data_IF_986432932445
#
_entry.id   IF_986432932445
#
_cell.length_a   1.000
_cell.length_b   1.000
_cell.length_c   1.000
_cell.angle_alpha   90.00
_cell.angle_beta   90.00
_cell.angle_gamma   90.00
#
_symmetry.space_group_name_H-M   'P 1'
#
loop_
_entity.id
_entity.type
_entity.pdbx_description
1 polymer ?
#
# COMPACT_ATOMS: atom_id res chain seq x y z
N UNK A 1 -3.47 17.15 -0.61
CA UNK A 1 -2.78 17.09 0.20
C UNK A 1 -1.50 16.96 -0.40
N UNK A 2 -0.61 17.51 -0.67
CA UNK A 2 0.41 16.99 -1.23
C UNK A 2 1.49 15.98 -0.44
N UNK A 3 2.43 15.32 -0.93
CA UNK A 3 3.32 14.43 -0.31
C UNK A 3 4.31 15.02 0.72
N UNK A 4 4.62 16.07 0.49
CA UNK A 4 5.15 17.00 1.53
C UNK A 4 4.34 17.28 2.55
N UNK A 5 4.05 17.66 2.42
CA UNK A 5 2.33 17.82 3.84
C UNK A 5 1.98 16.45 4.41
N UNK A 6 2.28 15.30 4.23
CA UNK A 6 1.85 13.89 4.52
C UNK A 6 3.43 13.71 5.40
N UNK A 7 4.72 14.36 4.80
CA UNK A 7 5.89 13.86 5.32
C UNK A 7 6.15 14.75 6.60
N UNK A 8 5.61 16.48 6.17
CA UNK A 8 5.60 17.04 8.03
C UNK A 8 4.77 16.87 8.31
N UNK A 9 3.35 16.43 8.51
CA UNK A 9 2.66 16.07 9.75
C UNK A 9 3.38 14.74 9.94
N UNK A 10 3.81 13.64 9.59
CA UNK A 10 4.57 12.84 10.39
C UNK A 10 5.56 13.07 11.03
N UNK A 11 6.34 13.83 10.62
CA UNK A 11 7.32 14.29 11.40
C UNK A 11 7.15 15.23 13.02
N UNK A 12 6.30 16.00 12.50
CA UNK A 12 5.78 16.81 13.56
C UNK A 12 5.08 15.78 14.83
N UNK A 13 4.67 14.57 14.38
CA UNK A 13 3.98 13.56 15.26
C UNK A 13 4.55 12.94 15.69
N UNK A 14 5.71 13.06 14.80
CA UNK A 14 6.46 11.67 15.48
C UNK A 14 7.65 12.66 16.77
N UNK A 15 8.00 14.05 16.27
CA UNK A 15 8.94 14.41 17.30
C UNK A 15 8.31 15.28 18.60
N UNK A 16 6.82 15.44 18.45
CA UNK A 16 6.06 16.10 19.14
C UNK A 16 6.34 15.65 20.68
N UNK A 17 6.35 14.45 20.86
CA UNK A 17 6.84 13.94 22.19
C UNK A 17 8.41 14.49 22.89
N UNK A 18 9.38 15.11 21.88
CA UNK A 18 10.63 15.08 22.20
C UNK A 18 10.20 16.77 22.49
N UNK A 19 9.82 17.57 21.29
CA UNK A 19 9.61 18.68 22.00
C UNK A 19 9.10 19.19 22.97
N UNK A 20 7.90 18.14 23.81
CA UNK A 20 7.21 18.58 25.06
C UNK A 20 8.14 18.02 25.86
N UNK A 21 8.48 17.04 25.98
CA UNK A 21 10.05 16.66 27.06
C UNK A 21 10.88 18.15 27.22
N UNK A 22 11.48 18.76 26.35
CA UNK A 22 12.20 19.54 26.30
C UNK A 22 11.40 20.64 27.04
N UNK A 23 10.04 21.24 26.46
CA UNK A 23 9.55 22.31 27.05
C UNK A 23 9.56 22.63 28.71
N UNK A 24 9.37 20.98 29.21
CA UNK A 24 9.40 20.60 30.55
C UNK A 24 10.45 21.09 31.57
N UNK A 25 11.68 21.95 30.44
CA UNK A 25 12.78 22.87 31.21
C UNK A 25 13.27 21.58 32.48
N UNK A 26 13.31 20.63 32.79
CA UNK A 26 14.01 19.89 33.39
C UNK A 26 15.42 19.82 32.80
N UNK A 27 16.90 20.14 33.95
CA UNK A 27 17.98 19.33 33.80
C UNK A 27 18.28 18.52 32.88
N UNK A 28 19.24 18.46 32.01
CA UNK A 28 19.42 17.62 31.48
C UNK A 28 20.54 16.73 31.64
N UNK A 29 20.19 15.35 31.61
CA UNK A 29 20.90 14.24 32.23
C UNK A 29 22.60 14.14 31.18
N UNK A 30 23.23 13.20 31.30
CA UNK A 30 23.95 13.14 30.50
C UNK A 30 23.64 12.63 28.85
N UNK A 31 24.48 13.36 27.93
CA UNK A 31 23.93 13.56 26.43
C UNK A 31 23.59 11.81 25.81
N UNK A 32 24.53 10.94 26.72
CA UNK A 32 24.15 9.24 26.31
C UNK A 32 22.61 9.06 26.69
N UNK A 33 22.28 9.58 27.92
CA UNK A 33 20.75 8.99 28.67
C UNK A 33 19.73 10.09 28.11
N UNK A 34 19.86 11.20 27.56
CA UNK A 34 18.91 12.39 26.98
C UNK A 34 18.65 11.63 25.62
N UNK A 35 20.14 10.65 24.96
CA UNK A 35 19.82 9.87 23.29
C UNK A 35 19.48 8.97 23.91
N UNK A 36 19.29 8.21 24.31
CA UNK A 36 18.39 7.16 24.83
C UNK A 36 17.08 7.34 24.94
N UNK A 37 16.90 8.45 25.83
CA UNK A 37 15.32 8.48 25.87
C UNK A 37 14.87 9.18 24.50
N UNK A 38 15.67 10.28 23.81
CA UNK A 38 14.85 10.50 22.64
C UNK A 38 15.03 9.43 21.53
N UNK A 39 15.58 8.43 21.80
CA UNK A 39 15.45 7.61 20.73
C UNK A 39 14.14 6.58 20.56
N UNK A 40 13.90 6.32 22.32
CA UNK A 40 12.71 5.24 22.65
C UNK A 40 11.55 6.51 22.60
N UNK A 41 11.51 7.52 22.81
CA UNK A 41 10.18 8.53 22.75
C UNK A 41 9.84 8.66 21.42
N UNK A 42 10.73 8.77 20.46
CA UNK A 42 10.58 8.89 18.49
C UNK A 42 10.05 7.43 18.04
N UNK A 43 10.99 6.48 18.57
CA UNK A 43 10.40 5.11 18.23
C UNK A 43 8.70 4.38 19.06
N UNK A 44 8.53 4.89 19.52
CA UNK A 44 7.44 5.03 20.89
C UNK A 44 6.23 5.31 19.69
N UNK A 45 6.45 6.76 19.34
CA UNK A 45 5.69 7.94 18.84
C UNK A 45 5.34 7.17 17.08
N UNK A 46 6.47 7.14 16.74
CA UNK A 46 6.78 5.79 15.14
C UNK A 46 5.53 4.48 14.83
N UNK A 47 6.02 3.98 16.32
CA UNK A 47 5.13 2.58 16.27
C UNK A 47 3.52 2.96 16.28
N UNK A 48 3.33 4.00 17.36
CA UNK A 48 2.16 4.28 17.42
C UNK A 48 1.24 4.69 15.69
N UNK A 49 2.28 5.36 15.05
CA UNK A 49 1.69 6.23 13.45
C UNK A 49 1.73 4.92 12.65
N UNK A 50 2.14 4.30 12.95
CA UNK A 50 2.00 2.87 11.79
C UNK A 50 0.75 2.43 11.55
N UNK A 51 -0.19 2.70 12.74
CA UNK A 51 -1.15 2.10 12.66
C UNK A 51 -1.97 2.88 11.70
N UNK A 52 -1.73 4.37 11.27
CA UNK A 52 -2.63 4.85 9.91
C UNK A 52 -1.74 4.37 8.91
N UNK A 53 -0.70 4.11 8.71
CA UNK A 53 -0.47 3.74 7.52
C UNK A 53 -1.11 2.02 7.34
N UNK A 54 -2.10 1.91 7.58
CA UNK A 54 -2.63 0.64 6.91
C UNK A 54 -2.94 0.83 5.75
N UNK A 55 -2.17 0.47 5.10
CA UNK A 55 -2.77 0.56 3.29
C UNK A 55 -4.21 1.01 2.64
N UNK A 56 -5.03 1.15 3.83
CA UNK A 56 -6.85 1.04 3.23
C UNK A 56 -7.50 2.21 3.72
N UNK A 57 -6.52 3.25 4.09
CA UNK A 57 -6.95 4.84 4.50
C UNK A 57 -6.77 5.43 3.01
N UNK A 58 -7.89 5.51 2.05
CA UNK A 58 -8.24 6.10 1.14
C UNK A 58 -7.52 7.13 0.99
N UNK A 59 -7.71 8.18 2.04
CA UNK A 59 -6.96 9.61 1.84
C UNK A 59 -5.60 9.31 1.41
N UNK A 60 -5.11 8.48 1.95
CA UNK A 60 -3.12 8.42 2.04
C UNK A 60 -2.93 7.49 0.53
N UNK A 61 -3.61 6.40 0.86
CA UNK A 61 -3.44 5.62 -0.80
C UNK A 61 -3.97 6.14 -2.06
N UNK A 62 -4.79 6.98 -2.06
CA UNK A 62 -5.04 7.76 -3.40
C UNK A 62 -4.25 8.38 -4.00
N UNK A 63 -3.26 9.12 -3.01
CA UNK A 63 -2.07 9.62 -3.77
C UNK A 63 -1.31 9.50 -4.02
N UNK A 64 -0.32 8.59 -3.06
CA UNK A 64 1.39 8.07 -2.82
C UNK A 64 0.71 6.88 -3.59
N UNK A 65 -0.02 5.93 -3.97
CA UNK A 65 -0.07 4.84 -3.80
C UNK A 65 0.19 3.52 -2.45
N UNK A 66 -0.79 3.08 -2.69
CA UNK A 66 -0.60 1.97 -1.54
C UNK A 66 1.01 0.63 -1.36
N UNK A 67 1.68 1.05 -2.60
CA UNK A 67 3.35 0.27 -2.55
C UNK A 67 4.28 1.44 -1.75
N UNK A 68 3.97 2.95 -1.79
CA UNK A 68 4.70 3.86 -1.28
C UNK A 68 4.42 3.41 0.14
N UNK A 69 3.34 3.52 0.73
CA UNK A 69 2.86 3.03 1.89
C UNK A 69 3.35 1.99 2.65
N UNK A 70 3.47 0.88 1.74
CA UNK A 70 3.87 -0.12 2.38
C UNK A 70 5.68 -0.16 2.69
N UNK A 71 6.36 0.33 1.59
CA UNK A 71 7.71 0.17 1.81
C UNK A 71 8.15 1.64 2.88
N UNK A 72 7.26 2.41 3.26
CA UNK A 72 7.34 3.56 4.20
C UNK A 72 7.14 2.59 5.50
N UNK A 73 6.21 2.01 5.67
CA UNK A 73 5.81 0.99 6.67
C UNK A 73 7.15 0.20 7.03
N UNK A 74 7.35 -0.46 6.13
CA UNK A 74 8.83 -1.26 6.29
C UNK A 74 9.98 -0.57 6.84
N UNK A 75 9.95 0.35 6.33
CA UNK A 75 11.56 1.04 6.66
C UNK A 75 11.27 1.75 7.73
N UNK A 76 10.12 2.60 8.18
CA UNK A 76 9.95 3.28 9.43
C UNK A 76 9.95 2.07 10.55
N UNK A 77 9.19 0.41 10.24
CA UNK A 77 9.20 -0.15 11.60
C UNK A 77 10.77 -0.62 11.46
N UNK A 78 11.83 -0.96 10.76
CA UNK A 78 12.84 -0.91 11.20
C UNK A 78 13.38 -0.34 11.63
N UNK A 79 13.44 1.47 11.38
CA UNK A 79 14.02 2.36 12.25
C UNK A 79 13.58 2.54 13.31
N UNK A 80 12.39 2.00 13.80
CA UNK A 80 11.62 2.22 15.17
C UNK A 80 12.34 0.88 15.66
N UNK A 81 12.41 -0.28 15.22
CA UNK A 81 13.47 -1.57 15.70
C UNK A 81 14.72 -1.09 16.08
N UNK A 82 15.60 -0.27 15.21
CA UNK A 82 16.82 0.04 15.61
C UNK A 82 16.72 0.81 16.88
N UNK A 83 16.25 2.11 16.80
CA UNK A 83 16.23 2.69 18.33
C UNK A 83 15.67 2.36 19.25
N UNK A 84 14.71 1.36 19.44
CA UNK A 84 13.97 0.53 20.27
C UNK A 84 15.35 -0.71 21.06
N UNK A 85 16.10 -1.39 20.42
CA UNK A 85 17.16 -2.11 20.24
C UNK A 85 18.27 -1.38 20.96
N UNK A 86 18.83 -0.15 20.42
CA UNK A 86 19.70 0.87 20.84
C UNK A 86 19.62 1.08 22.10
N UNK A 87 18.10 2.40 22.79
CA UNK A 87 18.03 2.43 23.67
C UNK A 87 18.58 2.30 24.93
N UNK A 88 18.45 0.73 25.60
CA UNK A 88 18.63 0.66 26.75
C UNK A 88 20.27 0.14 26.67
N UNK A 89 20.99 0.52 25.48
CA UNK A 89 22.70 0.65 25.91
C UNK A 89 23.11 1.99 26.10
N UNK A 90 22.87 3.07 25.36
CA UNK A 90 22.92 4.08 25.45
C UNK A 90 22.73 4.65 27.29
N UNK A 91 21.83 3.94 27.96
CA UNK A 91 22.28 4.35 29.54
C UNK A 91 23.14 4.16 30.10
N UNK A 92 23.93 5.33 30.45
CA UNK A 92 25.03 5.33 31.52
C UNK A 92 24.55 5.69 32.68
N UNK A 93 23.35 6.50 33.39
CA UNK A 93 23.10 7.10 34.72
C UNK A 93 23.25 5.32 35.52
N UNK A 94 23.40 5.43 37.12
CA UNK A 94 22.85 4.11 37.32
C UNK A 94 21.92 3.43 37.49
N UNK A 95 21.05 2.66 37.62
CA UNK A 95 20.34 2.07 38.04
C UNK A 95 20.08 1.45 39.62
N UNK A 96 18.85 2.13 39.80
CA UNK A 96 18.70 2.17 41.47
C UNK A 96 17.06 2.58 41.76
N UNK A 97 16.16 2.44 43.06
CA UNK A 97 15.71 2.58 43.55
C UNK A 97 15.83 4.61 43.47
N UNK A 98 14.62 5.37 43.17
CA UNK A 98 14.84 6.97 43.41
C UNK A 98 14.98 7.23 45.02
N UNK A 99 15.88 7.57 45.07
CA UNK A 99 15.79 8.26 46.03
C UNK A 99 14.72 9.31 46.33
N UNK A 100 13.90 9.20 47.76
CA UNK A 100 12.30 9.63 48.06
C UNK A 100 12.93 11.61 48.05
N UNK A 101 13.83 12.45 47.50
CA UNK A 101 14.15 13.61 46.94
C UNK A 101 13.91 13.82 45.94
N UNK A 102 14.40 12.57 45.05
CA UNK A 102 14.64 12.70 43.66
C UNK A 102 13.67 12.30 43.02
N UNK A 103 12.53 13.57 43.01
CA UNK A 103 11.02 13.39 42.65
C UNK A 103 11.06 13.66 40.57
N UNK A 104 11.96 14.29 39.93
CA UNK A 104 12.21 14.57 38.33
C UNK A 104 12.54 13.08 38.02
N UNK A 105 13.27 12.12 38.92
CA UNK A 105 14.15 11.05 38.29
C UNK A 105 15.73 11.38 37.77
N UNK A 106 16.23 12.74 38.19
CA UNK A 106 17.37 13.46 37.96
C UNK A 106 18.58 12.20 38.20
N UNK A 107 18.84 11.65 39.29
CA UNK A 107 20.39 10.79 39.60
C UNK A 107 20.13 9.29 39.35
N UNK A 108 19.15 8.42 39.17
CA UNK A 108 18.91 7.09 38.61
C UNK A 108 17.89 6.76 37.98
N UNK A 109 17.94 5.56 37.26
CA UNK A 109 17.11 5.05 36.39
C UNK A 109 16.13 4.29 37.04
N UNK A 110 15.23 4.27 37.09
CA UNK A 110 14.11 3.63 37.62
C UNK A 110 14.36 2.25 36.83
N UNK A 111 14.82 1.33 38.16
CA UNK A 111 15.22 -0.55 38.01
C UNK A 111 14.00 -1.79 38.50
N UNK A 112 12.79 -0.86 39.19
CA UNK A 112 12.05 -1.59 39.64
C UNK A 112 11.43 -2.56 38.71
N UNK A 113 10.95 -4.22 38.73
CA UNK A 113 10.48 -5.10 38.42
C UNK A 113 9.14 -3.84 37.49
N UNK A 114 8.56 -3.60 38.30
CA UNK A 114 6.94 -3.05 37.88
C UNK A 114 6.80 -2.00 36.66
N UNK A 115 8.14 -1.38 36.82
CA UNK A 115 8.31 -0.14 35.35
C UNK A 115 9.18 -1.07 34.35
N UNK A 116 9.81 -1.91 34.32
CA UNK A 116 10.72 -2.46 33.26
C UNK A 116 9.91 -3.35 32.39
N UNK A 117 8.99 -4.33 33.39
CA UNK A 117 8.95 -5.55 32.16
C UNK A 117 7.89 -5.14 31.22
N UNK A 118 7.16 -3.87 31.60
CA UNK A 118 6.46 -4.16 29.91
C UNK A 118 7.28 -3.55 28.94
N UNK A 119 8.56 -2.64 29.12
CA UNK A 119 9.33 -2.44 28.14
C UNK A 119 10.51 -3.53 27.85
N UNK A 120 10.90 -4.76 28.38
CA UNK A 120 11.33 -6.16 28.51
C UNK A 120 10.82 -6.27 27.28
N UNK A 121 8.92 -7.03 27.57
CA UNK A 121 8.35 -7.32 26.87
C UNK A 121 7.81 -7.18 25.46
N UNK A 122 7.98 -5.52 25.21
CA UNK A 122 7.49 -4.88 24.28
C UNK A 122 8.97 -5.06 23.35
N UNK A 123 10.42 -5.16 24.16
CA UNK A 123 11.10 -5.26 23.16
C UNK A 123 11.39 -6.85 22.90
N UNK A 124 11.67 -7.50 23.55
CA UNK A 124 10.87 -8.99 22.78
C UNK A 124 10.27 -9.13 22.22
N UNK A 125 8.72 -8.65 22.31
CA UNK A 125 7.75 -8.47 20.39
C UNK A 125 8.06 -8.26 19.72
N UNK A 126 8.60 -6.64 19.79
CA UNK A 126 8.71 -6.30 18.67
C UNK A 126 10.09 -7.03 17.85
N UNK A 127 11.05 -7.23 18.69
CA UNK A 127 12.28 -8.04 17.98
C UNK A 127 11.74 -9.30 17.34
N UNK A 128 10.65 -9.89 18.10
CA UNK A 128 9.72 -11.15 17.75
C UNK A 128 9.23 -11.21 16.05
N UNK A 129 8.28 -9.96 16.42
CA UNK A 129 7.12 -9.15 15.01
C UNK A 129 7.89 -8.88 14.00
N UNK A 130 9.05 -8.48 14.11
CA UNK A 130 9.68 -8.22 12.66
C UNK A 130 10.45 -9.67 12.55
N UNK A 131 11.00 -10.14 13.05
CA UNK A 131 12.01 -11.45 12.32
C UNK A 131 10.26 -12.31 12.07
N UNK A 132 9.59 -12.24 12.53
CA UNK A 132 7.99 -12.89 11.66
C UNK A 132 7.81 -12.30 10.71
N UNK A 133 7.56 -10.85 10.76
CA UNK A 133 7.10 -10.28 9.01
C UNK A 133 8.57 -10.57 8.21
N UNK A 134 9.68 -10.80 8.30
CA UNK A 134 10.93 -10.80 7.17
C UNK A 134 10.60 -12.06 6.86
N UNK A 135 11.01 -12.88 7.88
CA UNK A 135 11.17 -14.74 7.49
C UNK A 135 9.44 -15.32 7.11
N UNK A 136 8.55 -14.37 6.56
CA UNK A 136 6.88 -14.95 6.68
C UNK A 136 6.85 -16.08 5.65
N UNK A 137 7.59 -16.32 4.40
CA UNK A 137 8.01 -17.36 3.88
C UNK A 137 8.34 -18.52 3.86
N UNK A 138 8.97 -18.55 5.16
CA UNK A 138 9.57 -19.38 5.99
C UNK A 138 8.74 -20.36 7.57
N UNK A 139 7.51 -19.56 7.54
CA UNK A 139 6.62 -20.11 8.38
C UNK A 139 5.93 -21.08 7.98
N UNK A 140 5.52 -21.71 7.19
CA UNK A 140 4.59 -22.41 6.46
C UNK A 140 3.26 -21.90 6.49
N UNK A 141 2.80 -20.31 7.69
CA UNK A 141 1.37 -20.29 7.58
C UNK A 141 0.79 -19.77 6.21
N UNK A 142 -0.69 -19.99 6.19
CA UNK A 142 -1.19 -19.22 5.59
C UNK A 142 -0.86 -17.81 5.76
N UNK A 143 -1.42 -16.91 4.97
CA UNK A 143 -1.50 -14.88 4.51
C UNK A 143 -2.21 -14.74 5.68
N UNK A 144 -3.54 -15.12 5.89
CA UNK A 144 -4.59 -14.58 6.88
C UNK A 144 -4.03 -14.52 8.31
N UNK A 145 -3.00 -15.66 8.36
CA UNK A 145 -2.89 -16.62 10.52
C UNK A 145 -1.48 -15.08 10.31
N UNK A 146 -0.63 -15.43 9.03
CA UNK A 146 0.32 -14.57 9.53
C UNK A 146 -0.18 -12.86 9.77
N UNK A 147 -0.93 -12.39 9.26
CA UNK A 147 -1.74 -11.31 9.20
C UNK A 147 -2.44 -10.91 10.35
N UNK A 148 -2.91 -11.84 10.74
CA UNK A 148 -4.04 -11.58 12.36
C UNK A 148 -2.59 -11.99 13.22
N UNK A 149 -1.92 -12.73 13.57
CA UNK A 149 -0.68 -12.49 14.49
C UNK A 149 0.17 -11.17 14.24
N UNK A 150 0.51 -10.95 12.90
CA UNK A 150 1.01 -9.71 12.88
C UNK A 150 0.43 -8.25 13.57
N UNK A 151 -0.94 -8.07 13.44
CA UNK A 151 -2.11 -7.00 14.00
C UNK A 151 -1.86 -7.25 15.58
N UNK A 152 -1.95 -8.44 15.96
CA UNK A 152 -2.35 -8.93 17.66
C UNK A 152 -0.84 -8.42 18.18
N UNK A 153 0.07 -8.76 17.88
CA UNK A 153 1.48 -8.41 18.36
C UNK A 153 1.94 -6.97 18.48
N UNK A 154 1.55 -6.77 17.05
CA UNK A 154 1.52 -4.77 17.34
C UNK A 154 0.86 -4.28 18.00
N UNK A 155 -0.10 -4.81 18.41
CA UNK A 155 -0.99 -4.20 19.27
C UNK A 155 -0.27 -4.12 21.01
N UNK A 156 0.40 -5.32 20.65
CA UNK A 156 0.64 -5.71 22.27
C UNK A 156 1.89 -4.93 22.52
N UNK A 157 3.10 -4.58 21.51
CA UNK A 157 3.87 -3.76 22.29
C UNK A 157 3.35 -2.30 21.97
N UNK A 158 2.40 -1.57 21.02
CA UNK A 158 1.95 -0.43 21.22
C UNK A 158 1.53 -0.26 22.92
N UNK A 159 0.52 -1.00 23.54
CA UNK A 159 0.00 -1.03 24.64
C UNK A 159 0.78 -1.10 25.73
N UNK A 160 2.11 -2.26 25.50
CA UNK A 160 3.36 -2.50 26.21
C UNK A 160 4.21 -0.94 26.18
N UNK A 161 4.76 -0.20 25.38
CA UNK A 161 5.28 0.53 25.18
C UNK A 161 4.79 1.79 25.69
N UNK A 162 3.67 2.11 25.65
CA UNK A 162 2.72 3.13 26.07
C UNK A 162 3.15 2.96 27.74
N UNK A 163 2.60 1.58 28.19
CA UNK A 163 2.72 1.55 29.38
C UNK A 163 4.48 2.04 30.24
N UNK A 164 5.27 1.13 29.54
CA UNK A 164 6.92 1.51 29.76
C UNK A 164 6.85 2.84 29.92
N UNK A 165 6.77 3.62 29.03
CA UNK A 165 6.87 5.09 28.89
C UNK A 165 6.20 5.97 30.07
N UNK A 166 4.88 5.39 30.66
CA UNK A 166 4.13 5.98 31.79
C UNK A 166 4.84 5.62 33.30
N UNK A 167 5.00 4.78 33.00
CA UNK A 167 5.69 3.79 34.31
C UNK A 167 7.50 4.47 34.40
N UNK A 168 8.51 4.20 33.76
CA UNK A 168 9.91 4.02 33.65
C UNK A 168 10.69 5.54 33.18
N UNK A 169 9.66 6.12 32.45
CA UNK A 169 9.66 7.28 31.45
C UNK A 169 10.08 8.49 32.58
N UNK A 170 11.36 9.55 32.54
CA UNK A 170 11.35 10.40 33.23
C UNK A 170 10.41 11.53 32.63
N UNK A 171 10.20 12.16 31.12
CA UNK A 171 9.26 12.79 30.85
C UNK A 171 7.84 12.56 30.74
N UNK A 172 7.88 10.91 30.57
CA UNK A 172 6.22 10.69 29.85
C UNK A 172 5.62 10.48 31.41
N UNK A 173 6.39 10.29 32.17
CA UNK A 173 5.62 10.52 33.44
C UNK A 173 4.71 11.33 33.26
N UNK A 174 5.16 13.14 33.15
CA UNK A 174 4.49 14.21 33.20
C UNK A 174 3.42 13.92 32.11
N UNK A 175 1.75 14.91 33.42
CA UNK A 175 1.11 14.24 32.91
C UNK A 175 0.37 14.83 31.03
N UNK A 176 0.81 15.98 31.44
CA UNK A 176 1.20 16.16 29.51
C UNK A 176 1.37 15.55 28.49
N UNK A 177 2.47 14.72 28.90
CA UNK A 177 2.72 13.57 27.57
C UNK A 177 2.14 12.58 27.74
N UNK A 178 1.64 11.97 29.17
CA UNK A 178 0.92 10.90 29.72
C UNK A 178 -0.57 11.11 28.56
N UNK A 179 -1.13 12.41 28.37
CA UNK A 179 -2.11 12.74 27.61
C UNK A 179 -1.91 12.03 26.48
N UNK A 180 -0.75 12.85 25.92
CA UNK A 180 -0.40 12.66 24.23
C UNK A 180 -0.06 11.03 23.71
N UNK A 181 0.60 10.06 25.05
CA UNK A 181 0.81 8.90 24.57
C UNK A 181 -0.77 8.16 24.92
N UNK A 182 -1.83 8.62 25.84
CA UNK A 182 -2.95 7.88 25.80
C UNK A 182 -3.68 8.41 24.49
N UNK A 183 -3.26 9.24 24.07
CA UNK A 183 -4.17 9.91 22.36
C UNK A 183 -3.36 9.13 21.70
N UNK A 184 -2.43 9.41 21.29
CA UNK A 184 -2.06 8.37 20.46
C UNK A 184 -2.18 7.16 20.09
N UNK A 185 -2.43 6.01 21.45
CA UNK A 185 -2.67 4.96 21.61
C UNK A 185 -4.23 4.79 21.01
N UNK A 186 -5.26 5.87 21.55
CA UNK A 186 -6.29 5.87 21.14
C UNK A 186 -6.60 5.71 19.68
N UNK A 187 -5.80 6.88 19.09
CA UNK A 187 -5.97 7.17 17.52
C UNK A 187 -5.54 5.45 16.84
N UNK A 188 -4.45 4.53 17.75
CA UNK A 188 -4.28 3.62 16.99
C UNK A 188 -5.24 2.78 16.56
N UNK A 189 -5.89 2.30 18.15
CA UNK A 189 -6.61 1.85 18.53
C UNK A 189 -8.44 1.77 17.69
N UNK A 190 -8.98 2.94 17.66
CA UNK A 190 -9.63 3.50 16.59
C UNK A 190 -9.15 3.20 15.52
N UNK A 191 -7.85 3.34 15.03
CA UNK A 191 -7.88 2.76 13.49
C UNK A 191 -8.19 1.37 13.11
N UNK A 192 -7.31 0.61 14.36
CA UNK A 192 -7.65 -0.93 14.25
C UNK A 192 -9.24 -1.18 14.13
N UNK A 193 -10.11 -0.69 14.84
CA UNK A 193 -11.47 -0.67 15.18
C UNK A 193 -12.18 -0.51 14.15
N UNK A 194 -11.72 0.38 13.50
CA UNK A 194 -12.60 1.23 11.97
C UNK A 194 -12.24 0.51 10.95
N UNK A 195 -10.89 -0.02 10.62
CA UNK A 195 -10.87 -0.97 9.96
C UNK A 195 -11.44 -2.56 10.02
N UNK A 196 -11.14 -3.46 11.31
CA UNK A 196 -11.33 -4.43 11.42
C UNK A 196 -13.08 -4.73 11.69
N UNK A 197 -13.55 -3.60 11.89
CA UNK A 197 -15.01 -3.92 12.90
C UNK A 197 -16.06 -2.70 11.90
N UNK A 198 -15.73 -1.42 12.15
CA UNK A 198 -16.97 -0.57 11.60
C UNK A 198 -16.64 -0.54 9.76
N UNK A 199 -15.71 -0.64 9.46
CA UNK A 199 -15.70 -0.81 7.29
C UNK A 199 -16.07 -2.44 7.28
N UNK A 200 -16.15 -3.27 7.83
CA UNK A 200 -16.79 -4.44 7.58
C UNK A 200 -18.16 -4.50 7.85
N UNK A 201 -18.64 -3.80 8.91
CA UNK A 201 -20.06 -3.58 8.83
C UNK A 201 -20.91 -3.01 8.06
N UNK A 202 -20.19 -1.57 7.86
CA UNK A 202 -20.48 -0.61 6.63
C UNK A 202 -20.29 -1.64 5.17
N UNK A 203 -19.85 -2.25 4.47
CA UNK A 203 -19.63 -3.21 3.66
C UNK A 203 -20.76 -4.30 3.91
N UNK A 204 -21.65 -4.33 4.55
CA UNK A 204 -22.81 -5.51 5.01
C UNK A 204 -24.09 -4.77 4.07
N UNK A 205 -23.74 -3.11 4.34
CA UNK A 205 -25.26 -2.72 3.55
C UNK A 205 -24.80 -2.54 1.46
N UNK A 206 -24.06 -3.11 1.36
CA UNK A 206 -23.41 -3.12 0.17
C UNK A 206 -23.13 -4.13 -0.70
N UNK A 207 -23.55 -5.10 -0.72
CA UNK A 207 -23.00 -6.46 -1.12
C UNK A 207 -22.91 -6.32 -2.39
N UNK A 208 -22.24 -7.18 -3.18
CA UNK A 208 -22.52 -7.71 -4.69
C UNK A 208 -22.17 -9.17 -4.43
N UNK A 209 -22.36 -9.28 -6.38
CA UNK A 209 -22.97 -10.77 -6.45
C UNK A 209 -22.18 -11.57 -7.77
N UNK A 210 -21.12 -12.07 -8.00
CA UNK A 210 -20.59 -12.62 -8.80
C UNK A 210 -21.78 -13.18 -10.32
N UNK A 211 -21.89 -12.19 -11.32
CA UNK A 211 -22.72 -12.02 -12.29
C UNK A 211 -21.88 -13.51 -13.38
N UNK A 212 -20.94 -13.19 -13.75
CA UNK A 212 -19.70 -13.99 -14.09
C UNK A 212 -18.64 -14.49 -14.21
N UNK A 213 -18.32 -15.72 -14.73
CA UNK A 213 -16.79 -15.98 -14.19
C UNK A 213 -16.30 -16.74 -15.49
N UNK A 214 -15.80 -16.09 -16.40
CA UNK A 214 -14.71 -16.42 -18.02
C UNK A 214 -13.45 -16.49 -18.27
N UNK A 215 -12.98 -17.74 -18.83
CA UNK A 215 -11.58 -17.50 -19.12
C UNK A 215 -11.53 -15.88 -19.95
N UNK A 216 -10.63 -15.67 -19.94
CA UNK A 216 -10.13 -14.14 -20.40
C UNK A 216 -9.04 -14.41 -21.37
N UNK A 217 -7.37 -15.25 -20.70
CA UNK A 217 -6.86 -15.67 -21.24
C UNK A 217 -6.53 -17.31 -20.89
N UNK A 218 -5.66 -17.41 -20.87
CA UNK A 218 -4.52 -19.18 -20.27
C UNK A 218 -4.20 -18.62 -19.00
N UNK A 219 -4.80 -19.30 -17.95
CA UNK A 219 -5.01 -18.81 -16.45
C UNK A 219 -5.16 -17.43 -15.88
N UNK A 220 -6.14 -16.70 -17.20
CA UNK A 220 -6.42 -15.66 -16.69
C UNK A 220 -8.21 -15.55 -16.71
N UNK A 221 -8.73 -15.40 -15.09
CA UNK A 221 -10.13 -14.96 -15.48
C UNK A 221 -11.10 -13.77 -15.70
N UNK A 222 -11.95 -13.52 -16.25
CA UNK A 222 -12.87 -11.98 -16.06
C UNK A 222 -13.59 -13.11 -15.09
N UNK A 223 -13.87 -11.65 -14.29
CA UNK A 223 -15.18 -11.80 -13.37
C UNK A 223 -15.48 -10.55 -13.24
N UNK A 224 -17.34 -10.47 -13.49
CA UNK A 224 -17.92 -9.54 -13.40
C UNK A 224 -18.84 -9.51 -12.35
N UNK A 225 -18.96 -8.46 -11.10
CA UNK A 225 -19.80 -8.07 -10.64
C UNK A 225 -20.91 -7.26 -10.31
N UNK A 226 -21.98 -7.46 -10.18
CA UNK A 226 -22.94 -6.52 -10.13
C UNK A 226 -23.72 -5.95 -8.73
N UNK A 227 -23.64 -4.96 -8.96
CA UNK A 227 -24.29 -4.54 -7.61
C UNK A 227 -25.28 -5.35 -6.71
N UNK A 228 -25.90 -5.69 -5.55
CA UNK A 228 -26.77 -5.91 -5.06
C UNK A 228 -27.17 -5.27 -3.64
N UNK A 229 -26.70 -3.41 -4.36
CA UNK A 229 -27.23 -2.41 -3.28
C UNK A 229 -27.87 -1.13 -4.60
N UNK A 230 -28.61 -0.04 -4.15
CA UNK A 230 -28.86 0.95 -5.24
C UNK A 230 -27.85 2.26 -5.09
N UNK A 231 -26.92 1.80 -4.35
CA UNK A 231 -25.53 2.57 -4.02
C UNK A 231 -24.66 2.59 -5.24
N UNK A 232 -23.98 3.62 -5.66
CA UNK A 232 -23.38 3.34 -6.91
C UNK A 232 -21.91 3.39 -6.28
N UNK A 233 -20.72 2.50 -6.85
CA UNK A 233 -18.99 2.65 -6.54
C UNK A 233 -18.78 3.57 -7.41
N UNK A 234 -18.50 5.09 -6.73
CA UNK A 234 -17.24 6.00 -7.06
C UNK A 234 -16.16 5.52 -7.34
N UNK A 235 -15.99 5.26 -8.82
CA UNK A 235 -14.33 4.89 -9.02
C UNK A 235 -13.88 5.55 -10.18
N UNK A 236 -12.58 5.82 -10.44
CA UNK A 236 -11.75 6.56 -11.53
C UNK A 236 -11.31 5.23 -12.19
N UNK A 237 -11.36 4.94 -13.75
CA UNK A 237 -10.57 3.85 -14.66
C UNK A 237 -8.80 3.81 -14.10
N UNK A 238 -8.75 2.88 -13.85
CA UNK A 238 -7.49 2.91 -13.67
C UNK A 238 -7.18 2.86 -11.90
N UNK A 239 -7.95 2.99 -11.53
CA UNK A 239 -8.10 2.52 -10.08
C UNK A 239 -8.16 0.29 -9.29
N UNK A 240 -8.16 0.34 -8.43
CA UNK A 240 -8.18 -0.94 -7.93
C UNK A 240 -9.05 -1.10 -6.72
N UNK A 241 -9.46 -2.38 -6.03
CA UNK A 241 -10.47 -2.39 -4.91
C UNK A 241 -9.86 -3.66 -4.44
N UNK A 242 -9.95 -4.25 -3.35
CA UNK A 242 -9.54 -4.82 -2.41
C UNK A 242 -11.23 -5.72 -2.67
N UNK A 243 -10.76 -7.63 -2.97
CA UNK A 243 -11.90 -7.66 -3.46
C UNK A 243 -11.49 -9.68 -2.58
N UNK A 244 -12.76 -9.62 -1.91
CA UNK A 244 -13.04 -11.09 -0.96
C UNK A 244 -15.08 -11.61 -1.90
N UNK A 245 -14.63 -12.77 -2.27
CA UNK A 245 -15.57 -13.53 -2.57
C UNK A 245 -16.35 -14.55 -2.03
N UNK A 246 -17.00 -15.27 -1.63
CA UNK A 246 -17.68 -16.43 -0.99
C UNK A 246 -17.50 -16.36 0.53
N UNK A 247 -17.02 -15.13 1.40
CA UNK A 247 -16.24 -15.22 2.78
C UNK A 247 -16.96 -13.96 3.63
N UNK A 248 -17.17 -13.89 4.44
CA UNK A 248 -17.52 -13.02 5.69
C UNK A 248 -17.25 -11.61 5.31
N UNK A 249 -17.64 -10.23 5.06
CA UNK A 249 -16.36 -9.05 5.46
C UNK A 249 -15.98 -8.95 6.29
N UNK A 250 -15.77 -9.65 7.62
CA UNK A 250 -14.73 -9.53 8.56
C UNK A 250 -13.88 -10.98 7.84
N UNK A 251 -13.69 -11.19 7.31
CA UNK A 251 -12.27 -12.11 6.88
C UNK A 251 -11.54 -11.41 6.42
N UNK A 252 -10.26 -12.12 6.57
CA UNK A 252 -8.92 -11.79 6.28
C UNK A 252 -8.76 -12.09 4.97
N UNK A 253 -9.74 -13.00 4.25
CA UNK A 253 -9.13 -13.40 2.54
C UNK A 253 -10.01 -12.51 1.86
N UNK A 254 -8.81 -11.21 1.20
CA UNK A 254 -9.50 -9.99 0.74
C UNK A 254 -7.67 -10.06 -0.26
N UNK A 255 -7.56 -10.16 -1.49
CA UNK A 255 -6.69 -9.49 -2.63
C UNK A 255 -7.03 -8.38 -3.22
N UNK A 256 -5.86 -7.48 -3.44
CA UNK A 256 -5.82 -6.43 -4.32
C UNK A 256 -5.76 -6.49 -5.63
N UNK A 257 -7.33 -6.57 -6.62
CA UNK A 257 -7.33 -6.36 -7.84
C UNK A 257 -7.70 -4.72 -8.81
N UNK A 258 -7.10 -4.85 -9.76
CA UNK A 258 -7.34 -3.47 -10.29
C UNK A 258 -8.55 -3.39 -11.56
N UNK A 259 -9.74 -2.81 -11.43
CA UNK A 259 -10.98 -2.78 -12.02
C UNK A 259 -10.79 -2.42 -13.48
N UNK A 260 -11.18 -3.75 -14.04
CA UNK A 260 -10.70 -3.69 -15.73
C UNK A 260 -11.70 -2.57 -16.84
N UNK A 261 -12.88 -3.09 -15.49
CA UNK A 261 -14.27 -2.12 -16.44
C UNK A 261 -14.15 -0.41 -16.00
N UNK A 262 -14.99 0.33 -17.20
CA UNK A 262 -15.20 1.46 -17.25
C UNK A 262 -16.58 2.07 -16.73
N UNK A 263 -16.11 3.35 -15.81
CA UNK A 263 -17.51 3.72 -14.91
C UNK A 263 -18.10 4.83 -15.91
N UNK A 264 -17.80 4.95 -16.61
CA UNK A 264 -18.82 5.58 -17.68
C UNK A 264 -19.69 4.32 -18.58
N UNK A 265 -19.33 3.25 -18.58
CA UNK A 265 -19.85 2.20 -19.44
C UNK A 265 -20.72 1.49 -18.52
N UNK A 266 -20.88 1.02 -17.84
CA UNK A 266 -21.76 0.27 -16.71
C UNK A 266 -21.62 0.48 -15.37
N UNK A 267 -22.47 0.13 -14.09
CA UNK A 267 -22.39 0.10 -12.76
C UNK A 267 -21.59 -1.36 -12.09
N UNK A 268 -21.32 -2.08 -13.55
CA UNK A 268 -20.91 -3.00 -12.57
C UNK A 268 -19.08 -2.95 -12.58
N UNK A 269 -18.33 -4.01 -12.07
CA UNK A 269 -17.31 -4.37 -11.56
C UNK A 269 -16.75 -5.67 -12.38
N UNK A 270 -15.48 -5.32 -13.21
CA UNK A 270 -15.21 -5.93 -13.74
C UNK A 270 -13.05 -6.18 -13.61
N UNK A 271 -13.09 -7.47 -13.08
CA UNK A 271 -11.78 -7.65 -12.58
C UNK A 271 -10.97 -8.81 -13.67
N UNK A 272 -9.71 -9.21 -13.81
CA UNK A 272 -8.61 -9.97 -14.79
C UNK A 272 -8.23 -10.24 -13.93
N UNK A 273 -8.17 -11.29 -13.14
CA UNK A 273 -7.27 -12.85 -12.21
C UNK A 273 -6.20 -13.58 -12.98
N UNK A 274 -5.11 -13.03 -12.52
CA UNK A 274 -4.88 -14.45 -12.66
C UNK A 274 -4.31 -15.86 -11.86
N UNK A 275 -4.32 -16.83 -12.17
CA UNK A 275 -4.08 -18.12 -11.22
C UNK A 275 -2.53 -17.72 -10.81
N UNK A 276 -1.97 -17.16 -9.60
CA UNK A 276 -1.11 -17.65 -9.02
C UNK A 276 -0.41 -17.79 -7.93
N UNK A 277 -1.59 -18.13 -7.23
CA UNK A 277 -1.53 -18.80 -6.05
C UNK A 277 -2.81 -19.13 -5.25
N UNK A 278 -2.42 -19.08 -4.01
CA UNK A 278 -3.83 -20.57 -2.94
C UNK A 278 -4.93 -19.38 -3.00
N UNK A 279 -5.01 -18.48 -2.98
CA UNK A 279 -6.17 -17.43 -3.21
C UNK A 279 -6.99 -17.11 -4.88
N UNK A 280 -6.07 -17.47 -5.48
CA UNK A 280 -6.45 -17.18 -6.88
C UNK A 280 -6.60 -18.48 -7.89
N UNK A 281 -6.18 -19.66 -7.19
CA UNK A 281 -6.04 -21.09 -7.83
C UNK A 281 -7.07 -21.66 -8.49
N UNK A 282 -8.24 -21.38 -7.54
CA UNK A 282 -9.80 -21.72 -7.76
C UNK A 282 -10.75 -20.39 -7.68
N UNK A 283 -10.19 -19.70 -8.41
CA UNK A 283 -11.00 -18.87 -8.81
C UNK A 283 -12.03 -18.85 -10.41
N UNK A 284 -11.40 -19.46 -11.16
CA UNK A 284 -12.13 -20.23 -12.32
C UNK A 284 -13.71 -20.73 -12.22
N UNK A 285 -13.69 -21.30 -10.62
CA UNK A 285 -14.44 -22.26 -10.03
C UNK A 285 -15.74 -21.78 -8.86
N UNK A 286 -15.48 -20.15 -9.21
CA UNK A 286 -16.47 -19.49 -8.07
C UNK A 286 -17.70 -19.54 -9.10
N UNK A 287 -19.13 -19.81 -8.52
CA UNK A 287 -20.00 -19.93 -9.68
C UNK A 287 -20.94 -18.56 -9.24
N UNK A 288 -21.75 -18.20 -10.26
CA UNK A 288 -22.47 -17.00 -10.57
C UNK A 288 -23.22 -16.79 -9.29
N UNK A 289 -23.98 -16.05 -8.86
CA UNK A 289 -24.57 -15.36 -7.63
C UNK A 289 -24.14 -15.57 -6.50
N UNK A 290 -22.35 -15.71 -6.39
CA UNK A 290 -21.61 -16.10 -5.00
C UNK A 290 -21.57 -14.36 -4.33
N UNK A 291 -21.97 -14.24 -3.54
CA UNK A 291 -21.34 -12.58 -2.49
C UNK A 291 -20.31 -12.42 -2.74
N UNK A 292 -19.87 -11.15 -2.54
CA UNK A 292 -18.86 -10.78 -3.01
C UNK A 292 -18.93 -9.25 -2.06
N UNK A 293 -17.35 -9.20 -1.93
CA UNK A 293 -17.48 -7.86 -0.73
C UNK A 293 -15.99 -6.44 -1.53
N UNK A 294 -16.26 -5.87 -1.61
CA UNK A 294 -14.86 -5.01 -2.11
C UNK A 294 -14.84 -3.65 -0.90
N UNK A 295 -13.75 -3.23 -0.91
CA UNK A 295 -13.01 -2.55 -0.29
C UNK A 295 -12.22 -1.21 -1.67
N UNK A 296 -12.62 0.27 -1.59
CA UNK A 296 -11.76 0.65 -2.18
C UNK A 296 -12.83 2.03 -2.67
N UNK A 297 -12.61 2.43 -3.81
CA UNK A 297 -11.32 2.53 -4.59
C UNK A 297 -9.82 3.28 -4.28
N UNK A 298 -9.52 2.46 -4.56
CA UNK A 298 -7.77 2.52 -4.05
C UNK A 298 -7.11 2.55 -5.55
N UNK A 299 -5.60 3.30 -5.64
CA UNK A 299 -4.71 3.27 -6.46
C UNK A 299 -4.94 4.68 -7.44
N UNK A 300 -3.59 5.14 -8.15
CA UNK A 300 -3.45 6.67 -8.15
C UNK A 300 -3.42 6.91 -9.84
N UNK A 301 -3.46 5.21 -10.76
CA UNK A 301 -3.34 5.10 -12.25
C UNK A 301 -4.41 5.85 -12.78
N UNK A 302 -4.68 7.18 -12.74
CA UNK A 302 -5.94 8.12 -13.21
C UNK A 302 -5.95 9.09 -13.34
N UNK A 303 -6.46 9.50 -14.42
CA UNK A 303 -6.27 10.41 -15.97
C UNK A 303 -6.62 11.94 -15.18
N UNK A 304 -7.59 11.84 -13.82
CA UNK A 304 -8.04 13.12 -13.59
C UNK A 304 -7.12 14.18 -12.84
N UNK A 305 -5.83 13.37 -13.12
CA UNK A 305 -4.83 14.77 -12.78
C UNK A 305 -3.98 15.68 -13.98
N UNK A 306 -4.54 14.99 -15.48
CA UNK A 306 -3.55 14.74 -16.06
C UNK A 306 -4.84 15.11 -17.63
N UNK A 307 -5.70 16.05 -17.24
CA UNK A 307 -6.57 16.09 -18.64
C UNK A 307 -6.05 16.61 -19.53
N UNK A 308 -4.85 18.13 -19.47
CA UNK A 308 -3.89 18.44 -20.23
C UNK A 308 -3.25 17.78 -20.72
N UNK A 309 -2.92 16.53 -20.29
CA UNK A 309 -1.72 15.73 -20.80
C UNK A 309 -2.39 15.73 -22.69
N UNK A 310 -1.03 16.21 -23.25
CA UNK A 310 -1.02 15.94 -25.27
C UNK A 310 -1.11 15.03 -25.23
N UNK A 311 -1.37 13.54 -24.98
CA UNK A 311 -1.26 12.39 -24.81
C UNK A 311 -1.32 11.39 -23.83
N UNK A 312 -1.50 10.16 -24.07
CA UNK A 312 -1.26 8.94 -23.11
C UNK A 312 -0.97 7.57 -23.64
N UNK A 313 0.24 7.46 -22.76
CA UNK A 313 0.96 5.86 -23.42
C UNK A 313 0.49 5.15 -22.39
N UNK A 314 -0.13 3.70 -22.50
CA UNK A 314 -0.22 2.52 -21.60
C UNK A 314 0.68 1.64 -21.91
N UNK A 315 0.99 1.00 -20.93
CA UNK A 315 2.29 0.00 -20.92
C UNK A 315 2.39 -0.93 -19.49
N UNK A 316 1.73 -2.00 -20.82
CA UNK A 316 0.79 -3.11 -19.81
C UNK A 316 2.04 -4.50 -19.69
N UNK A 317 1.46 -5.07 -18.80
CA UNK A 317 2.80 -6.77 -19.21
C UNK A 317 1.85 -7.82 -18.35
N UNK A 318 1.44 -8.61 -19.02
CA UNK A 318 0.58 -9.83 -18.64
C UNK A 318 -0.64 -9.78 -18.51
N UNK A 319 -1.40 -9.95 -17.14
CA UNK A 319 -2.63 -9.16 -16.48
C UNK A 319 -2.44 -7.79 -15.83
N UNK A 320 -1.03 -7.22 -15.93
CA UNK A 320 -1.31 -5.53 -15.52
C UNK A 320 -1.79 -4.88 -16.32
N UNK A 321 -2.30 -5.27 -17.94
CA UNK A 321 -3.17 -4.38 -18.88
C UNK A 321 -4.78 -4.40 -18.04
N UNK A 322 -4.95 -4.87 -16.81
CA UNK A 322 -6.59 -4.41 -15.90
C UNK A 322 -6.64 -2.86 -15.95
N UNK A 323 -5.99 -2.40 -15.06
CA UNK A 323 -6.28 -1.06 -14.99
C UNK A 323 -6.17 -0.57 -16.30
N UNK A 324 -5.42 -0.51 -17.28
CA UNK A 324 -4.95 -0.41 -18.59
C UNK A 324 -6.08 -0.30 -19.37
N UNK A 325 -6.77 -1.75 -19.63
CA UNK A 325 -8.39 -1.64 -19.91
C UNK A 325 -9.04 -0.68 -19.80
N UNK A 326 -9.30 -0.98 -18.32
CA UNK A 326 -10.39 0.22 -17.94
C UNK A 326 -10.10 1.31 -17.96
N UNK A 327 -8.75 1.69 -18.40
CA UNK A 327 -8.75 3.14 -19.07
C UNK A 327 -8.66 3.50 -20.41
N UNK A 328 -8.75 2.68 -21.27
CA UNK A 328 -9.29 2.55 -22.66
C UNK A 328 -10.49 2.49 -22.51
N UNK A 329 -11.40 1.29 -22.23
CA UNK A 329 -12.64 1.55 -22.26
C UNK A 329 -13.26 2.82 -21.90
N UNK A 330 -12.43 3.87 -20.78
CA UNK A 330 -13.43 4.79 -20.62
C UNK A 330 -12.99 6.00 -21.75
N UNK A 331 -11.48 6.02 -22.07
CA UNK A 331 -11.40 6.82 -22.98
C UNK A 331 -12.39 6.87 -24.51
N UNK A 332 -12.45 5.84 -24.69
CA UNK A 332 -13.84 5.09 -25.78
C UNK A 332 -14.78 5.52 -25.89
N UNK A 333 -15.52 5.37 -24.13
CA UNK A 333 -16.95 5.62 -23.87
C UNK A 333 -17.13 7.21 -23.95
N UNK A 334 -16.06 7.87 -23.56
CA UNK A 334 -16.08 8.92 -23.81
C UNK A 334 -15.87 10.05 -24.89
N UNK A 335 -15.73 9.63 -25.83
CA UNK A 335 -14.97 10.04 -27.04
C UNK A 335 -13.67 10.88 -26.72
N UNK A 336 -13.19 10.55 -25.62
CA UNK A 336 -11.62 11.43 -25.82
C UNK A 336 -10.96 11.66 -26.45
N UNK A 337 -10.36 12.95 -26.96
CA UNK A 337 -9.55 13.71 -28.35
C UNK A 337 -8.40 13.14 -27.75
N UNK A 338 -7.68 12.45 -27.23
CA UNK A 338 -6.41 12.59 -26.49
C UNK A 338 -5.50 11.36 -27.57
N UNK A 339 -4.51 11.82 -28.43
CA UNK A 339 -4.09 10.06 -28.98
C UNK A 339 -3.54 9.07 -27.50
N UNK A 340 -4.07 7.70 -27.84
CA UNK A 340 -3.46 6.71 -26.64
C UNK A 340 -3.22 5.87 -27.41
N UNK A 341 -1.69 5.23 -27.08
CA UNK A 341 -0.85 4.42 -27.45
C UNK A 341 -0.74 3.25 -26.34
N UNK A 342 -1.19 1.84 -26.85
CA UNK A 342 -1.15 0.62 -25.91
C UNK A 342 0.35 -0.23 -26.17
N UNK A 343 0.98 -0.43 -25.02
CA UNK A 343 2.35 -1.35 -25.36
C UNK A 343 2.00 -2.09 -24.42
N UNK A 344 1.85 -3.81 -25.14
CA UNK A 344 0.82 -4.29 -24.31
C UNK A 344 2.17 -5.69 -24.39
N UNK A 345 3.35 -6.32 -23.42
CA UNK A 345 3.62 -6.95 -23.15
C UNK A 345 3.38 -8.64 -23.01
N UNK A 346 3.24 -9.29 -23.76
CA UNK A 346 3.20 -11.23 -23.20
C UNK A 346 3.67 -12.11 -23.35
N UNK A 347 4.04 -13.12 -23.05
CA UNK A 347 4.98 -14.06 -23.33
C UNK A 347 4.59 -14.70 -24.46
N UNK A 348 3.32 -15.10 -24.22
CA UNK A 348 3.20 -15.97 -25.62
C UNK A 348 1.58 -14.99 -26.34
N UNK A 349 1.12 -15.56 -27.59
CA UNK A 349 -0.23 -15.07 -28.38
C UNK A 349 -1.20 -15.37 -27.00
N UNK A 350 -1.46 -16.39 -26.68
CA UNK A 350 -2.94 -17.18 -25.90
C UNK A 350 -2.26 -16.67 -24.50
N UNK A 351 -1.75 -15.90 -23.93
CA UNK A 351 -1.70 -14.68 -22.84
C UNK A 351 -2.28 -13.16 -23.06
N UNK A 352 -2.44 -13.26 -24.64
CA UNK A 352 -2.49 -11.66 -24.76
C UNK A 352 -4.50 -11.61 -24.51
N UNK A 353 -4.71 -10.80 -23.24
CA UNK A 353 -6.38 -10.80 -23.08
C UNK A 353 -7.22 -9.57 -23.59
N UNK A 354 -8.23 -9.92 -24.00
CA UNK A 354 -9.58 -9.02 -24.56
C UNK A 354 -8.92 -8.81 -25.91
N UNK A 355 -7.90 -9.62 -26.99
CA UNK A 355 -7.29 -8.82 -28.29
C UNK A 355 -8.45 -8.80 -29.11
N UNK A 356 -9.59 -9.11 -29.11
CA UNK A 356 -11.03 -8.72 -30.35
C UNK A 356 -11.61 -7.16 -30.01
N UNK A 357 -11.56 -7.26 -28.15
CA UNK A 357 -11.81 -5.60 -27.57
C UNK A 357 -10.74 -4.61 -27.99
N UNK A 358 -9.53 -4.81 -27.68
CA UNK A 358 -8.57 -3.84 -28.08
C UNK A 358 -8.21 -3.98 -29.50
N UNK A 359 -9.04 -4.71 -30.35
CA UNK A 359 -8.98 -4.07 -31.92
C UNK A 359 -10.32 -3.00 -32.14
N UNK A 360 -11.04 -3.39 -31.79
CA UNK A 360 -12.27 -2.61 -31.44
C UNK A 360 -12.33 -1.66 -31.17
N UNK A 361 -11.40 -1.35 -29.94
CA UNK A 361 -11.17 0.09 -29.52
C UNK A 361 -10.69 1.04 -30.29
N UNK A 362 -9.18 0.36 -30.94
CA UNK A 362 -8.37 0.84 -32.10
C UNK A 362 -8.97 1.32 -33.23
N UNK A 363 -10.12 0.64 -33.58
CA UNK A 363 -10.73 1.21 -34.35
C UNK A 363 -12.13 1.96 -34.54
N UNK A 364 -12.78 2.17 -33.53
CA UNK A 364 -13.82 2.98 -32.49
C UNK A 364 -13.40 4.25 -32.11
N UNK A 365 -12.24 4.13 -31.22
CA UNK A 365 -11.98 5.35 -30.63
C UNK A 365 -10.28 6.47 -31.41
N UNK A 366 -9.37 5.00 -31.96
CA UNK A 366 -8.75 5.65 -32.82
C UNK A 366 -7.33 5.23 -31.82
N UNK A 367 -7.36 4.37 -30.86
CA UNK A 367 -6.03 3.95 -30.32
C UNK A 367 -5.28 3.17 -30.67
N UNK A 368 -3.72 3.42 -30.96
CA UNK A 368 -2.50 2.61 -31.01
C UNK A 368 -2.24 1.37 -30.34
N UNK A 369 -2.18 -0.10 -30.84
CA UNK A 369 -2.67 -1.18 -29.93
C UNK A 369 -1.16 -2.16 -30.56
N UNK A 370 -0.38 -2.08 -30.17
CA UNK A 370 0.91 -3.16 -30.15
C UNK A 370 1.44 -4.12 -29.29
N UNK A 371 0.79 -4.57 -30.00
CA UNK A 371 1.61 -6.36 -29.11
C UNK A 371 2.37 -6.39 -29.24
N UNK A 372 3.44 -7.19 -28.11
CA UNK A 372 4.73 -7.56 -28.10
C UNK A 372 5.09 -8.94 -27.40
N UNK A 373 5.44 -9.69 -28.50
CA UNK A 373 5.58 -10.85 -27.68
C UNK A 373 7.01 -11.58 -27.54
N UNK A 374 7.57 -12.08 -25.99
CA UNK A 374 9.13 -12.60 -25.90
C UNK A 374 8.87 -13.72 -26.62
N UNK A 375 7.99 -14.95 -26.75
CA UNK A 375 7.79 -16.14 -27.60
C UNK A 375 6.96 -16.02 -28.34
N UNK A 376 7.63 -15.83 -29.62
CA UNK A 376 6.17 -15.64 -30.62
C UNK A 376 6.29 -16.73 -31.20
N UNK A 377 4.35 -16.95 -32.03
CA UNK A 377 4.36 -18.25 -33.01
C UNK A 377 5.27 -17.47 -34.38
N UNK A 378 5.56 -18.36 -34.87
CA UNK A 378 6.38 -18.65 -36.39
C UNK A 378 5.88 -17.41 -37.37
N UNK A 379 4.62 -17.06 -37.36
CA UNK A 379 3.68 -16.68 -38.17
C UNK A 379 3.23 -15.13 -37.45
N UNK A 380 3.73 -14.45 -36.26
CA UNK A 380 3.69 -13.19 -35.94
C UNK A 380 4.46 -12.54 -36.64
N UNK A 381 3.53 -11.28 -36.83
CA UNK A 381 3.55 -9.99 -37.40
C UNK A 381 3.95 -8.94 -36.61
N UNK A 382 3.87 -8.33 -35.25
CA UNK A 382 4.20 -7.94 -34.19
C UNK A 382 5.40 -7.92 -33.47
N UNK A 383 5.13 -6.70 -32.38
CA UNK A 383 6.63 -6.49 -31.97
C UNK A 383 6.85 -7.90 -31.53
N UNK A 384 8.35 -8.41 -31.34
CA UNK A 384 9.14 -9.27 -30.65
C UNK A 384 9.86 -8.84 -29.83
N UNK A 385 10.24 -9.54 -28.41
CA UNK A 385 11.01 -9.29 -27.53
C UNK A 385 10.26 -8.98 -26.37
N UNK A 386 11.24 -7.79 -25.35
CA UNK A 386 10.75 -7.22 -24.48
C UNK A 386 10.91 -5.80 -24.06
N UNK A 387 9.40 -5.40 -23.73
CA UNK A 387 8.99 -3.64 -23.72
C UNK A 387 10.56 -3.33 -22.99
N UNK A 388 11.17 -2.57 -24.30
CA UNK A 388 12.57 -1.99 -23.19
C UNK A 388 12.97 -0.55 -23.96
N UNK A 389 13.62 0.01 -23.27
CA UNK A 389 14.10 1.50 -23.49
C UNK A 389 14.16 1.58 -25.36
N UNK A 390 14.69 0.57 -26.01
CA UNK A 390 14.39 0.83 -27.32
C UNK A 390 13.68 1.11 -28.69
N UNK A 391 12.44 -0.19 -27.85
CA UNK A 391 10.99 -0.22 -28.22
C UNK A 391 10.58 1.30 -28.25
N UNK A 392 10.53 1.46 -26.49
CA UNK A 392 10.03 3.10 -25.98
C UNK A 392 10.90 4.07 -26.79
N UNK A 393 11.72 4.33 -27.18
CA UNK A 393 12.18 5.42 -28.01
C UNK A 393 11.61 4.97 -29.65
N UNK A 394 11.47 4.07 -30.00
CA UNK A 394 10.85 3.80 -31.33
C UNK A 394 9.28 4.43 -31.41
N UNK A 395 8.54 3.83 -30.37
CA UNK A 395 7.08 4.46 -30.21
C UNK A 395 6.95 6.09 -30.05
N UNK A 396 7.98 6.40 -28.81
CA UNK A 396 7.74 7.70 -27.90
C UNK A 396 9.17 8.48 -27.71
N UNK A 397 10.23 8.13 -29.01
CA UNK A 397 11.17 8.55 -28.73
C UNK A 397 11.28 10.40 -29.10
N UNK A 398 10.09 11.08 -30.06
CA UNK A 398 9.94 12.60 -30.33
C UNK A 398 9.90 13.20 -29.40
N UNK A 399 10.11 14.50 -29.55
CA UNK A 399 10.31 15.45 -28.43
C UNK A 399 8.82 16.10 -27.65
N UNK A 400 7.63 15.60 -28.62
CA UNK A 400 6.36 16.05 -28.40
C UNK A 400 5.80 14.46 -27.26
N UNK A 401 6.60 13.71 -27.22
CA UNK A 401 5.91 13.00 -26.40
C UNK A 401 6.29 13.05 -25.18
N UNK A 402 7.68 13.41 -24.75
CA UNK A 402 7.99 14.04 -23.34
C UNK A 402 6.79 14.73 -22.70
N UNK A 403 6.20 15.48 -22.72
CA UNK A 403 4.88 15.85 -22.08
C UNK A 403 3.65 14.98 -21.78
N UNK A 404 3.77 13.91 -22.22
CA UNK A 404 2.63 12.57 -22.34
C UNK A 404 2.94 12.25 -21.17
N UNK A 405 1.26 11.67 -20.72
CA UNK A 405 1.39 10.84 -19.42
C UNK A 405 1.56 9.41 -19.89
N UNK A 406 2.06 8.75 -18.76
CA UNK A 406 3.01 7.55 -19.21
C UNK A 406 2.60 6.58 -17.39
N UNK A 407 1.63 5.52 -18.08
CA UNK A 407 0.71 4.53 -17.24
C UNK A 407 1.06 3.15 -17.56
N UNK A 408 2.12 2.96 -16.24
CA UNK A 408 2.39 1.44 -15.93
C UNK A 408 1.76 0.62 -15.34
N UNK A 409 1.78 -0.59 -15.73
CA UNK A 409 1.13 -1.78 -14.94
C UNK A 409 1.90 -3.26 -15.36
N UNK A 410 2.49 -3.89 -14.60
CA UNK A 410 3.21 -4.80 -15.19
C UNK A 410 4.17 -5.80 -14.15
N UNK A 411 5.10 -6.89 -15.06
CA UNK A 411 5.89 -6.85 -13.98
C UNK A 411 7.36 -6.41 -13.06
N UNK A 412 7.68 -6.58 -12.24
CA UNK A 412 8.87 -5.22 -11.66
C UNK A 412 9.95 -5.00 -12.66
N UNK A 413 10.53 -6.04 -13.36
CA UNK A 413 11.58 -5.93 -14.12
C UNK A 413 11.15 -5.00 -15.66
N UNK A 414 9.97 -5.03 -15.81
CA UNK A 414 9.46 -4.23 -17.01
C UNK A 414 8.95 -2.64 -16.24
N UNK A 415 8.25 -2.20 -15.23
CA UNK A 415 8.41 -1.40 -15.01
C UNK A 415 9.69 -0.51 -14.57
N UNK A 416 10.36 -1.69 -13.97
CA UNK A 416 11.92 -0.67 -13.82
C UNK A 416 12.85 -0.23 -15.04
N UNK A 417 12.52 -1.08 -16.44
CA UNK A 417 13.48 -1.20 -17.56
C UNK A 417 12.59 0.63 -18.03
N UNK A 418 11.27 0.58 -18.04
CA UNK A 418 10.27 1.30 -18.56
C UNK A 418 10.70 2.94 -17.72
N UNK A 419 10.56 2.54 -16.88
CA UNK A 419 10.51 3.78 -15.81
C UNK A 419 12.19 4.52 -15.94
N UNK A 420 13.28 3.52 -15.95
CA UNK A 420 14.83 4.01 -16.33
C UNK A 420 14.57 4.85 -17.50
N UNK A 421 14.19 4.67 -18.78
CA UNK A 421 14.43 4.39 -20.26
C UNK A 421 13.32 6.19 -20.43
N UNK A 422 11.91 5.93 -19.64
CA UNK A 422 11.41 6.90 -19.72
C UNK A 422 12.28 8.33 -19.11
N UNK A 423 13.01 8.19 -18.41
CA UNK A 423 13.41 9.31 -17.48
C UNK A 423 14.82 9.56 -18.22
N UNK A 424 15.49 8.86 -18.89
CA UNK A 424 16.55 8.82 -20.18
C UNK A 424 16.17 10.06 -21.28
N UNK A 425 14.82 9.73 -21.67
CA UNK A 425 14.38 10.08 -22.56
C UNK A 425 13.74 11.86 -22.26
N UNK A 426 13.84 11.93 -20.83
CA UNK A 426 13.53 13.45 -20.68
C UNK A 426 12.18 13.69 -19.88
N UNK A 427 11.17 12.69 -19.84
CA UNK A 427 10.08 12.32 -19.07
C UNK A 427 10.34 13.03 -17.52
N UNK A 428 9.11 13.73 -17.39
CA UNK A 428 8.98 14.32 -16.29
C UNK A 428 7.87 13.16 -15.39
N UNK A 429 8.84 12.88 -13.97
CA UNK A 429 8.24 11.84 -13.14
C UNK A 429 6.77 12.06 -13.12
N UNK A 430 6.63 13.67 -12.77
CA UNK A 430 5.37 13.97 -12.33
C UNK A 430 4.22 13.05 -13.53
N UNK A 431 4.30 13.19 -14.74
CA UNK A 431 4.43 12.47 -15.97
C UNK A 431 3.96 10.46 -16.10
N UNK A 432 4.67 10.00 -15.03
CA UNK A 432 4.94 8.74 -14.93
C UNK A 432 4.05 8.39 -14.11
N UNK A 433 2.80 7.38 -14.20
CA UNK A 433 2.19 6.91 -13.71
C UNK A 433 2.43 5.08 -13.00
N UNK A 434 3.04 4.34 -12.18
CA UNK A 434 2.96 2.93 -12.22
C UNK A 434 2.55 2.60 -10.75
N UNK A 435 2.28 1.33 -10.61
CA UNK A 435 1.46 0.43 -9.89
C UNK A 435 2.33 -0.95 -9.71
N UNK A 436 2.33 -1.30 -8.11
CA UNK A 436 3.46 -2.82 -8.46
C UNK A 436 2.57 -3.64 -7.29
N UNK A 437 1.43 -4.31 -7.68
CA UNK A 437 1.18 -5.74 -6.21
C UNK A 437 2.34 -6.09 -5.96
N UNK A 438 3.14 -6.00 -6.07
CA UNK A 438 4.36 -6.92 -4.92
C UNK A 438 5.42 -5.91 -4.18
N UNK A 439 5.44 -6.15 -2.90
CA UNK A 439 5.94 -5.49 -2.25
C UNK A 439 6.89 -6.16 -1.33
N UNK A 440 7.66 -7.37 -1.69
CA UNK A 440 9.15 -7.95 -1.53
C UNK A 440 10.10 -7.07 -1.13
#
# INVERSE_FOLDING_TARGET
MPAALLVALYLAAALLPLGLAWAQGLDPRSPWDELATGLVMVALAMILIEFLQLGRFRIITARVGSDVVMRAHQFLARAALAFVILHPFFYVSPMGPAPAWDMTGQTVLEYRWHALWPGIAAWLLLGALVAMAIGRDLLGYGYEIWRALHGALAVLVAGLGVLHALRAGRYSADPGLAWVWGGMLAVAIAALLYVYVIAPLLRLRHPWRVESVTPAAERIWRITLRPDSDRPFPYRAGQFAWLNIGHSPFSLNENPFSIASAPAQSDKLEFLIKELGDSTNRIGQVRPDTRAWTEGPHGHLTLAAHDRAPGIALIAGGVGIAPLLGILRQLAATDDPRPAVLLYGNRAQSQIVSGDELEQIAQTHGAEVHHVLSDPPPDWTGATGLIDGALLRRHFGRPAHRDWLYVLCGPPAMLQSVEHALLDMGVSPANILSEQFTYD
#
